data_IF_053480434186
#
_entry.id   IF_053480434186
#
_cell.length_a   1.000
_cell.length_b   1.000
_cell.length_c   1.000
_cell.angle_alpha   90.00
_cell.angle_beta   90.00
_cell.angle_gamma   90.00
#
_symmetry.space_group_name_H-M   'P 1'
#
loop_
_entity.id
_entity.type
_entity.pdbx_description
1 polymer ?
#
# COMPACT_ATOMS: atom_id res chain seq x y z
N UNK A 1 -3.61 2.13 -27.32
CA UNK A 1 -4.29 3.29 -26.69
C UNK A 1 -4.90 2.91 -25.25
N UNK A 2 -5.48 1.61 -25.80
CA UNK A 2 -6.71 1.50 -24.64
C UNK A 2 -5.68 0.52 -23.19
N UNK A 3 -4.73 -0.52 -24.01
CA UNK A 3 -4.02 -1.13 -23.16
C UNK A 3 -3.03 -0.18 -22.43
N UNK A 4 -2.34 0.69 -22.88
CA UNK A 4 -1.52 1.49 -22.14
C UNK A 4 -2.09 2.14 -21.07
N UNK A 5 -3.76 2.74 -21.18
CA UNK A 5 -4.24 3.18 -19.92
C UNK A 5 -4.55 2.07 -18.85
N UNK A 6 -4.38 0.88 -18.84
CA UNK A 6 -4.46 -0.60 -18.28
C UNK A 6 -3.03 -0.58 -17.37
N UNK A 7 -2.21 0.26 -17.96
CA UNK A 7 -0.47 -0.56 -17.58
C UNK A 7 -0.80 -0.20 -15.64
N UNK A 8 -0.20 -0.80 -15.04
CA UNK A 8 0.35 -1.37 -13.51
C UNK A 8 1.52 -0.33 -13.59
N UNK A 9 1.66 0.63 -12.54
CA UNK A 9 3.14 1.29 -12.15
C UNK A 9 4.62 -0.23 -11.64
N UNK A 10 5.28 -0.08 -12.57
CA UNK A 10 6.47 -0.54 -12.03
C UNK A 10 7.49 -0.34 -11.20
N UNK A 11 8.14 -1.24 -10.22
CA UNK A 11 9.14 -0.92 -9.57
C UNK A 11 10.01 -0.13 -10.04
N UNK A 12 10.71 -0.89 -10.84
CA UNK A 12 11.55 0.25 -12.16
C UNK A 12 11.33 0.33 -13.56
N UNK A 13 11.09 1.26 -13.90
CA UNK A 13 10.56 1.55 -15.43
C UNK A 13 11.67 2.00 -16.46
N UNK A 14 11.49 2.31 -17.40
CA UNK A 14 12.42 2.59 -18.41
C UNK A 14 11.59 3.65 -19.29
N UNK A 15 12.16 4.78 -20.09
CA UNK A 15 11.71 5.21 -20.89
C UNK A 15 11.62 4.67 -21.91
N UNK A 16 10.80 4.82 -23.19
CA UNK A 16 10.77 4.10 -24.46
C UNK A 16 11.83 4.45 -25.34
N UNK A 17 12.55 3.20 -25.54
CA UNK A 17 13.52 4.00 -26.98
C UNK A 17 13.02 4.62 -27.90
N UNK A 18 11.86 4.01 -28.96
CA UNK A 18 10.88 5.03 -29.54
C UNK A 18 9.82 5.37 -29.23
N UNK A 19 9.99 6.74 -29.14
CA UNK A 19 8.39 7.50 -28.35
C UNK A 19 8.03 9.20 -29.39
N UNK A 20 6.90 9.38 -28.73
CA UNK A 20 6.16 10.16 -29.60
C UNK A 20 6.40 11.57 -29.78
N UNK A 21 7.07 11.74 -28.27
CA UNK A 21 7.42 13.07 -28.12
C UNK A 21 6.56 14.00 -27.24
N UNK A 22 5.39 13.09 -27.16
CA UNK A 22 4.65 13.38 -25.91
C UNK A 22 4.73 12.80 -24.54
N UNK A 23 5.79 12.47 -24.25
CA UNK A 23 6.12 11.68 -23.01
C UNK A 23 5.97 12.36 -21.98
N UNK A 24 7.49 13.52 -22.64
CA UNK A 24 7.16 14.37 -21.58
C UNK A 24 6.13 15.70 -20.67
N UNK A 25 5.66 15.59 -21.86
CA UNK A 25 3.95 16.53 -21.55
C UNK A 25 3.26 16.24 -20.95
N UNK A 26 3.37 14.85 -20.87
CA UNK A 26 2.20 13.88 -20.56
C UNK A 26 2.66 13.81 -19.36
N UNK A 27 4.06 13.08 -18.67
CA UNK A 27 4.56 13.25 -17.61
C UNK A 27 4.14 14.54 -16.58
N UNK A 28 4.81 15.78 -16.81
CA UNK A 28 4.56 17.42 -16.17
C UNK A 28 2.55 17.29 -16.06
N UNK A 29 1.84 17.11 -17.19
CA UNK A 29 0.45 17.51 -17.35
C UNK A 29 -0.33 16.56 -16.29
N UNK A 30 0.21 15.00 -15.76
CA UNK A 30 -0.27 14.32 -15.12
C UNK A 30 -0.28 14.72 -13.81
N UNK A 31 0.60 15.27 -13.43
CA UNK A 31 0.86 15.90 -12.27
C UNK A 31 1.80 14.78 -11.47
N UNK A 32 2.10 13.72 -11.65
CA UNK A 32 2.96 12.49 -11.05
C UNK A 32 4.76 12.60 -10.90
N UNK A 33 5.11 14.03 -11.46
CA UNK A 33 6.46 14.60 -11.72
C UNK A 33 6.23 15.68 -10.92
N UNK A 34 7.65 15.94 -9.78
CA UNK A 34 7.74 17.20 -9.02
C UNK A 34 8.37 18.18 -9.76
N UNK A 35 8.15 19.38 -9.90
CA UNK A 35 8.79 20.48 -10.75
C UNK A 35 8.89 21.64 -9.80
N UNK A 36 10.18 22.01 -10.72
CA UNK A 36 10.22 23.33 -9.87
C UNK A 36 9.50 24.52 -10.33
N UNK A 37 9.02 25.56 -8.75
CA UNK A 37 8.22 26.60 -8.78
C UNK A 37 8.97 27.50 -8.78
N UNK A 38 10.37 27.59 -9.09
CA UNK A 38 11.31 28.90 -9.00
C UNK A 38 12.61 28.39 -9.40
N UNK A 39 13.08 29.64 -10.46
CA UNK A 39 14.97 29.26 -10.80
C UNK A 39 15.67 29.57 -9.84
N UNK A 40 16.51 29.00 -9.33
CA UNK A 40 17.15 28.51 -7.79
C UNK A 40 18.08 27.76 -7.70
N UNK A 41 18.97 27.18 -6.74
CA UNK A 41 20.21 25.94 -6.28
C UNK A 41 19.25 25.53 -5.37
N UNK A 42 19.19 23.91 -5.62
CA UNK A 42 19.41 22.82 -5.02
C UNK A 42 19.74 23.05 -3.64
N UNK A 43 18.97 23.46 -2.12
CA UNK A 43 19.82 23.02 -1.05
C UNK A 43 20.04 22.09 -0.80
N UNK A 44 18.86 21.69 0.06
CA UNK A 44 19.22 19.92 -0.03
C UNK A 44 17.93 19.37 -0.18
N UNK A 45 18.58 17.89 -0.41
CA UNK A 45 17.70 16.72 -1.07
C UNK A 45 17.80 15.64 -0.07
N UNK A 46 16.39 14.99 0.79
CA UNK A 46 16.18 14.48 1.07
C UNK A 46 15.31 13.34 1.12
N UNK A 47 14.91 12.45 1.16
CA UNK A 47 13.93 11.33 0.64
C UNK A 47 12.11 12.00 0.70
N UNK A 48 11.95 12.49 1.37
CA UNK A 48 10.28 13.31 1.27
C UNK A 48 10.65 14.68 1.15
N UNK A 49 11.87 15.28 0.70
CA UNK A 49 11.72 16.78 0.55
C UNK A 49 12.52 17.05 -0.20
N UNK A 50 12.76 18.20 -1.12
CA UNK A 50 13.53 18.97 -2.18
C UNK A 50 13.49 20.39 -1.69
N UNK A 51 14.45 20.79 -0.85
CA UNK A 51 14.10 22.06 -1.11
C UNK A 51 15.19 22.95 -2.35
N UNK A 52 14.66 23.88 -2.41
CA UNK A 52 15.17 24.99 -3.63
C UNK A 52 15.17 26.80 -3.14
N UNK A 53 16.54 27.12 -3.10
CA UNK A 53 16.70 28.44 -2.92
C UNK A 53 16.81 29.01 -4.05
N UNK A 54 15.71 30.02 -4.25
CA UNK A 54 15.97 31.10 -5.27
C UNK A 54 16.85 32.13 -4.80
N UNK A 55 16.94 33.42 -6.01
CA UNK A 55 17.39 34.38 -6.06
C UNK A 55 17.55 35.50 -5.31
N UNK A 56 16.19 35.37 -4.34
CA UNK A 56 16.20 35.95 -2.88
C UNK A 56 16.27 35.65 -1.72
N UNK A 57 17.36 33.90 -1.83
CA UNK A 57 17.70 33.46 -0.61
C UNK A 57 16.22 33.02 -0.10
N UNK A 58 15.23 33.04 -0.76
CA UNK A 58 13.92 32.20 -0.01
C UNK A 58 13.71 31.02 -0.41
N UNK A 59 13.75 30.14 0.85
CA UNK A 59 13.54 28.50 0.40
C UNK A 59 12.40 28.09 0.15
N UNK A 60 11.93 27.71 -1.28
CA UNK A 60 10.80 26.31 -1.53
C UNK A 60 11.28 24.86 -1.62
N UNK A 61 9.67 24.84 -0.17
CA UNK A 61 10.01 23.20 -0.05
C UNK A 61 9.11 22.22 -0.81
N UNK A 62 9.42 21.55 -1.68
CA UNK A 62 8.88 20.29 -2.38
C UNK A 62 8.45 19.20 -1.80
N UNK A 63 7.66 18.99 -0.95
CA UNK A 63 7.62 17.63 -0.05
C UNK A 63 6.92 16.83 -1.08
N UNK A 64 7.56 15.49 -1.51
CA UNK A 64 7.64 14.22 -1.84
C UNK A 64 6.55 12.93 -1.75
N UNK A 65 5.81 12.55 -2.62
CA UNK A 65 4.92 11.52 -2.09
C UNK A 65 5.32 10.41 -2.10
N UNK A 66 5.56 9.53 -0.82
CA UNK A 66 6.17 8.48 -0.42
C UNK A 66 5.22 7.06 0.02
N UNK A 67 5.56 6.22 -1.26
CA UNK A 67 4.32 4.97 -0.93
C UNK A 67 2.74 5.55 -0.62
N UNK A 68 2.66 6.30 -1.57
CA UNK A 68 1.00 6.38 -1.21
C UNK A 68 0.27 5.97 -1.48
N UNK A 69 -1.02 5.32 -1.18
CA UNK A 69 -1.95 4.16 -2.18
C UNK A 69 -2.71 5.05 -3.43
N UNK A 70 -2.45 4.71 -4.41
CA UNK A 70 -3.55 5.33 -5.42
C UNK A 70 -4.98 4.76 -5.50
N UNK A 71 -5.88 5.42 -6.13
CA UNK A 71 -7.25 4.70 -5.78
C UNK A 71 -7.23 3.61 -6.65
N UNK A 72 -6.29 2.84 -7.13
CA UNK A 72 -6.45 1.57 -8.02
C UNK A 72 -5.34 0.71 -7.11
N UNK A 73 -5.42 0.93 -6.11
CA UNK A 73 -4.31 0.18 -5.08
C UNK A 73 -3.13 0.39 -5.20
N UNK A 74 -2.41 0.76 -6.54
CA UNK A 74 -0.95 1.39 -6.54
C UNK A 74 -0.27 1.72 -5.79
N UNK A 75 1.10 1.57 -5.85
CA UNK A 75 1.68 2.70 -5.15
C UNK A 75 2.14 4.07 -5.72
N UNK A 76 2.09 4.86 -5.57
CA UNK A 76 2.31 6.20 -5.97
C UNK A 76 3.71 6.16 -4.71
N UNK A 77 5.20 6.81 -6.06
CA UNK A 77 6.14 6.75 -5.05
C UNK A 77 7.11 7.91 -5.83
N UNK A 78 7.53 9.30 -5.39
CA UNK A 78 8.14 9.82 -5.93
C UNK A 78 9.91 9.52 -5.56
N UNK A 79 10.85 10.21 -6.57
CA UNK A 79 12.19 10.00 -6.15
C UNK A 79 12.80 11.41 -6.89
N UNK A 80 13.65 11.50 -5.90
CA UNK A 80 14.37 13.05 -6.26
C UNK A 80 15.31 12.29 -7.40
N UNK A 81 15.55 13.62 -8.40
CA UNK A 81 16.44 13.42 -9.51
C UNK A 81 17.37 14.34 -9.57
N UNK A 82 17.09 15.41 -8.92
CA UNK A 82 18.29 16.34 -8.51
C UNK A 82 19.23 16.25 -7.12
N UNK A 83 20.33 16.53 -7.43
CA UNK A 83 21.49 16.77 -6.16
C UNK A 83 21.45 18.07 -5.54
N UNK A 84 22.07 17.84 -4.67
CA UNK A 84 21.94 19.19 -3.67
C UNK A 84 23.46 20.28 -4.31
N UNK A 85 23.47 21.21 -4.75
CA UNK A 85 23.84 22.56 -5.71
C UNK A 85 23.47 22.37 -7.13
N UNK A 86 22.72 21.75 -7.60
CA UNK A 86 22.38 21.59 -8.74
C UNK A 86 21.31 22.78 -9.07
N UNK A 87 21.47 23.71 -10.33
CA UNK A 87 20.95 24.67 -10.51
C UNK A 87 19.39 24.56 -11.28
N UNK A 88 18.43 24.47 -10.95
CA UNK A 88 17.23 24.50 -11.78
C UNK A 88 16.21 26.18 -11.90
N UNK A 89 15.91 25.30 -13.26
CA UNK A 89 14.78 26.27 -13.60
C UNK A 89 13.32 26.25 -13.00
N UNK A 90 12.38 27.43 -12.79
CA UNK A 90 10.99 27.26 -13.31
C UNK A 90 10.72 26.22 -14.10
N UNK A 91 10.01 24.76 -13.98
CA UNK A 91 9.36 23.93 -14.78
C UNK A 91 10.11 22.87 -15.41
N UNK A 92 11.41 23.17 -14.41
CA UNK A 92 12.63 21.34 -14.61
C UNK A 92 11.46 20.31 -13.82
N UNK A 93 11.61 19.09 -14.25
CA UNK A 93 11.33 18.41 -13.27
C UNK A 93 12.37 17.85 -12.42
N UNK A 94 12.18 18.01 -10.69
CA UNK A 94 12.79 17.61 -9.61
C UNK A 94 12.64 16.32 -9.27
N UNK A 95 12.11 15.46 -9.33
CA UNK A 95 11.74 14.39 -8.98
C UNK A 95 10.57 13.65 -10.08
N UNK A 96 10.94 12.25 -10.45
CA UNK A 96 10.29 11.31 -11.28
C UNK A 96 8.91 10.92 -9.66
N UNK A 97 7.74 10.37 -10.59
CA UNK A 97 6.72 9.43 -9.95
C UNK A 97 6.30 8.37 -10.78
N UNK A 98 5.30 8.07 -10.21
CA UNK A 98 4.70 6.35 -10.49
C UNK A 98 4.91 6.62 -11.65
N UNK A 99 5.56 5.23 -13.12
CA UNK A 99 5.77 5.34 -14.32
C UNK A 99 6.31 6.36 -14.77
N UNK A 100 7.04 6.95 -14.06
CA UNK A 100 8.11 7.80 -15.49
C UNK A 100 9.44 7.90 -14.78
N UNK A 101 10.28 8.47 -15.32
CA UNK A 101 11.51 8.16 -15.82
C UNK A 101 12.31 8.95 -16.45
N UNK A 102 13.54 10.12 -15.75
CA UNK A 102 13.93 10.88 -16.21
C UNK A 102 13.13 11.97 -16.83
N UNK A 103 12.05 12.26 -16.51
CA UNK A 103 10.43 13.23 -16.33
C UNK A 103 9.87 13.10 -17.72
N UNK A 104 10.00 11.97 -18.19
CA UNK A 104 9.27 11.24 -19.03
C UNK A 104 8.50 9.89 -18.69
N UNK A 105 7.15 9.67 -19.92
CA UNK A 105 6.48 8.98 -19.49
C UNK A 105 7.05 7.62 -19.34
N UNK A 106 6.79 6.24 -18.66
CA UNK A 106 7.95 5.52 -18.70
C UNK A 106 7.02 3.95 -18.11
N UNK A 107 5.76 3.06 -19.16
CA UNK A 107 4.81 2.29 -18.40
C UNK A 107 5.35 1.50 -18.09
N UNK A 108 6.49 0.60 -18.60
CA UNK A 108 7.15 -0.46 -19.10
C UNK A 108 8.51 -0.47 -19.12
N UNK A 109 9.29 -1.64 -19.48
CA UNK A 109 10.48 -2.27 -19.85
C UNK A 109 11.03 -2.43 -21.48
N UNK A 110 12.00 -2.07 -21.46
CA UNK A 110 12.43 -2.59 -22.71
C UNK A 110 13.04 -3.71 -22.45
N UNK A 111 12.37 -4.97 -23.81
CA UNK A 111 12.74 -6.03 -23.46
C UNK A 111 13.34 -7.02 -24.99
N UNK A 112 14.20 -7.72 -25.22
CA UNK A 112 14.21 -8.18 -26.50
C UNK A 112 13.71 -9.17 -26.04
N UNK A 113 12.69 -9.13 -27.68
CA UNK A 113 11.45 -10.43 -27.85
C UNK A 113 12.26 -11.06 -29.12
N UNK A 114 11.74 -12.37 -29.19
CA UNK A 114 12.36 -13.31 -30.11
C UNK A 114 10.46 -13.67 -30.77
N UNK A 115 10.61 -13.45 -31.74
CA UNK A 115 9.08 -13.71 -33.14
C UNK A 115 8.96 -14.87 -33.53
N UNK A 116 8.59 -16.19 -32.53
CA UNK A 116 9.20 -17.30 -32.96
C UNK A 116 8.00 -18.41 -32.39
N UNK A 117 7.61 -19.48 -33.04
CA UNK A 117 7.23 -20.94 -32.31
C UNK A 117 8.11 -21.73 -31.77
N UNK A 118 7.54 -21.52 -30.40
CA UNK A 118 8.49 -22.54 -29.27
C UNK A 118 7.18 -23.85 -28.41
N UNK A 119 7.80 -24.97 -29.19
CA UNK A 119 6.81 -26.41 -28.61
C UNK A 119 5.42 -25.60 -28.06
N UNK A 120 4.72 -25.08 -28.66
CA UNK A 120 3.30 -24.80 -28.48
C UNK A 120 2.86 -23.99 -27.57
N UNK A 121 4.07 -23.57 -26.45
CA UNK A 121 3.67 -22.53 -25.20
C UNK A 121 3.67 -21.13 -25.57
N UNK A 122 3.46 -20.96 -26.88
CA UNK A 122 3.20 -19.44 -27.11
C UNK A 122 1.76 -19.07 -28.44
N UNK A 123 1.25 -20.64 -27.94
CA UNK A 123 -0.20 -20.58 -28.97
C UNK A 123 -0.82 -19.43 -28.49
N UNK A 124 -1.48 -19.02 -29.65
CA UNK A 124 -2.46 -17.67 -29.53
C UNK A 124 -1.93 -16.39 -28.81
N UNK A 125 -2.37 -15.72 -28.03
CA UNK A 125 -1.69 -14.46 -27.34
C UNK A 125 -0.92 -14.72 -25.98
N UNK A 126 -0.22 -16.28 -25.92
CA UNK A 126 0.71 -16.31 -24.45
C UNK A 126 1.95 -16.59 -25.20
N UNK A 127 2.46 -15.90 -24.32
CA UNK A 127 4.07 -15.37 -24.29
C UNK A 127 4.74 -15.96 -23.19
N UNK A 128 6.24 -16.08 -23.45
CA UNK A 128 7.08 -16.87 -22.48
C UNK A 128 8.01 -15.89 -22.02
N UNK A 129 8.22 -15.81 -20.91
CA UNK A 129 9.18 -14.62 -20.18
C UNK A 129 10.42 -15.88 -19.87
N UNK A 130 11.17 -15.23 -19.79
CA UNK A 130 12.37 -15.50 -19.33
C UNK A 130 13.07 -15.46 -17.85
N UNK A 131 12.82 -16.48 -17.02
CA UNK A 131 13.02 -16.35 -15.11
C UNK A 131 14.01 -15.41 -14.89
N UNK A 132 14.83 -14.84 -15.58
CA UNK A 132 15.44 -13.30 -15.35
C UNK A 132 14.13 -12.47 -15.07
N UNK A 133 13.25 -11.96 -15.83
CA UNK A 133 12.37 -11.65 -15.39
C UNK A 133 11.32 -11.04 -14.51
N UNK A 134 11.49 -12.45 -13.76
CA UNK A 134 10.61 -12.22 -12.40
C UNK A 134 11.94 -12.52 -11.16
N UNK A 135 13.45 -12.83 -11.78
CA UNK A 135 14.51 -12.78 -10.91
C UNK A 135 14.91 -11.20 -10.32
N UNK A 136 15.10 -11.03 -11.41
CA UNK A 136 15.68 -9.23 -11.77
C UNK A 136 14.65 -7.82 -11.56
N UNK A 137 13.14 -8.25 -11.10
CA UNK A 137 12.09 -7.46 -10.51
C UNK A 137 11.28 -7.08 -11.82
N UNK A 138 11.45 -7.15 -13.22
CA UNK A 138 11.54 -6.29 -14.55
C UNK A 138 10.44 -6.34 -14.47
N UNK A 139 8.99 -6.57 -14.18
CA UNK A 139 7.81 -6.10 -14.27
C UNK A 139 6.91 -6.17 -13.41
N UNK A 140 7.78 -6.00 -12.12
CA UNK A 140 7.57 -6.04 -10.31
C UNK A 140 6.32 -4.94 -10.20
N UNK A 141 5.80 -5.44 -9.36
CA UNK A 141 4.74 -4.57 -8.75
C UNK A 141 4.53 -4.02 -7.79
N UNK A 142 4.09 -3.09 -6.66
CA UNK A 142 3.97 -2.57 -5.39
C UNK A 142 2.51 -2.13 -5.48
N UNK A 143 1.76 -2.88 -4.65
CA UNK A 143 0.14 -2.82 -4.59
C UNK A 143 0.13 -2.25 -3.06
N UNK A 144 -1.09 -1.41 -2.36
CA UNK A 144 -0.60 -0.86 -1.34
C UNK A 144 -2.34 -0.97 -0.65
N UNK A 145 -2.56 -2.12 -0.12
CA UNK A 145 -4.39 -2.38 0.16
C UNK A 145 -4.68 -1.34 1.38
N UNK A 146 -5.55 -1.17 1.47
CA UNK A 146 -6.28 -0.36 2.82
C UNK A 146 -7.33 -1.28 3.37
N UNK A 147 -7.33 -1.84 4.68
CA UNK A 147 -8.17 -2.68 5.65
C UNK A 147 -8.31 -1.67 6.55
N UNK A 148 -9.85 -1.79 6.66
CA UNK A 148 -10.50 -0.87 7.69
C UNK A 148 -11.38 -1.89 8.80
N UNK A 149 -11.34 -1.42 10.08
CA UNK A 149 -12.29 -1.92 10.90
C UNK A 149 -12.71 -0.93 11.80
N UNK A 150 -14.21 -0.93 12.31
CA UNK A 150 -14.67 -0.02 12.88
C UNK A 150 -15.07 -0.69 14.59
N UNK A 151 -14.59 -0.02 15.54
CA UNK A 151 -15.48 -0.34 16.80
C UNK A 151 -16.85 0.51 17.11
N UNK A 152 -17.93 0.01 17.21
CA UNK A 152 -19.33 0.48 17.27
C UNK A 152 -19.76 0.17 18.56
N UNK A 153 -20.29 1.20 19.24
CA UNK A 153 -21.63 0.98 20.44
C UNK A 153 -22.43 -0.44 19.93
N UNK A 154 -22.53 -1.13 20.85
CA UNK A 154 -24.07 -2.14 20.30
C UNK A 154 -24.73 -2.31 21.70
N UNK A 155 -25.87 -2.67 21.35
CA UNK A 155 -26.95 -2.64 22.61
C UNK A 155 -26.31 -3.89 23.77
N UNK A 156 -25.58 -4.63 23.71
CA UNK A 156 -25.19 -5.39 24.84
C UNK A 156 -23.83 -4.74 25.56
N UNK A 157 -23.41 -3.50 24.87
CA UNK A 157 -22.23 -3.28 25.09
C UNK A 157 -21.20 -2.46 24.04
N UNK A 158 -20.01 -1.76 24.51
CA UNK A 158 -19.17 -1.64 23.52
C UNK A 158 -18.28 -2.52 22.70
N UNK A 159 -18.12 -2.53 21.27
CA UNK A 159 -17.07 -3.14 20.80
C UNK A 159 -15.55 -2.78 21.53
N UNK A 160 -14.85 -3.79 21.70
CA UNK A 160 -13.65 -3.16 22.19
C UNK A 160 -12.44 -3.13 21.47
N UNK A 161 -11.78 -2.71 21.11
CA UNK A 161 -10.09 -3.03 20.55
C UNK A 161 -9.46 -3.17 21.40
N UNK A 162 -8.69 -4.48 21.79
CA UNK A 162 -7.74 -5.44 22.25
C UNK A 162 -7.00 -6.11 22.23
N UNK A 163 -5.61 -6.98 22.20
CA UNK A 163 -4.68 -8.00 22.33
C UNK A 163 -5.47 -9.07 22.87
N UNK A 164 -6.41 -8.90 23.80
CA UNK A 164 -6.86 -10.30 24.75
C UNK A 164 -8.30 -10.81 24.06
N UNK A 165 -7.90 -11.60 23.02
CA UNK A 165 -8.83 -12.49 21.96
C UNK A 165 -8.67 -13.71 22.63
N UNK A 166 -10.58 -14.10 22.78
CA UNK A 166 -10.38 -15.45 23.04
C UNK A 166 -9.81 -16.83 21.87
N UNK A 167 -9.55 -17.73 22.36
CA UNK A 167 -9.29 -18.74 21.85
C UNK A 167 -8.12 -18.66 20.92
N UNK A 168 -7.62 -17.54 21.17
CA UNK A 168 -6.03 -17.44 20.03
C UNK A 168 -5.03 -17.61 20.78
N UNK A 169 -3.70 -18.33 19.53
CA UNK A 169 -2.54 -18.59 20.80
C UNK A 169 -1.39 -17.17 20.55
N UNK A 170 -0.35 -17.15 21.42
CA UNK A 170 0.14 -16.02 21.49
C UNK A 170 1.09 -15.58 20.20
N UNK A 171 1.44 -16.80 19.91
CA UNK A 171 2.08 -16.88 18.42
C UNK A 171 1.07 -16.11 17.71
N UNK A 172 0.25 -16.47 17.04
CA UNK A 172 -0.91 -15.48 16.32
C UNK A 172 -1.40 -13.89 17.02
N UNK A 173 -0.73 -13.78 18.15
CA UNK A 173 -0.43 -12.53 18.56
C UNK A 173 0.57 -11.37 18.54
N UNK A 174 1.97 -12.33 18.12
CA UNK A 174 3.58 -12.13 18.32
C UNK A 174 3.10 -10.12 17.38
N UNK A 175 2.56 -10.04 16.34
CA UNK A 175 2.69 -9.05 15.59
C UNK A 175 2.11 -7.75 16.31
N UNK A 176 1.03 -7.93 17.41
CA UNK A 176 0.47 -6.77 17.74
C UNK A 176 0.74 -6.01 18.86
N UNK A 177 0.80 -4.77 19.00
CA UNK A 177 1.41 -4.06 20.06
C UNK A 177 0.19 -4.58 21.64
N UNK A 178 0.41 -3.72 22.48
CA UNK A 178 -0.45 -3.66 23.98
C UNK A 178 -2.27 -3.39 23.67
N UNK A 179 -2.08 -2.69 22.51
CA UNK A 179 -3.66 -2.16 22.24
C UNK A 179 -4.26 -3.12 21.61
N UNK A 180 -3.81 -4.08 21.19
CA UNK A 180 -4.55 -4.85 19.77
C UNK A 180 -3.92 -4.76 18.40
N UNK A 181 -3.23 -3.83 18.22
CA UNK A 181 -3.26 -3.19 16.72
C UNK A 181 -1.45 -3.64 16.23
N UNK A 182 -1.72 -4.41 14.88
CA UNK A 182 -0.55 -4.89 14.03
C UNK A 182 0.59 -3.65 14.56
N UNK A 183 1.92 -3.80 14.14
CA UNK A 183 2.85 -2.99 14.38
C UNK A 183 3.51 -2.44 12.79
N UNK A 184 3.55 -1.27 12.72
CA UNK A 184 3.90 -0.74 11.45
C UNK A 184 5.45 -1.60 10.96
N UNK A 185 5.59 -1.84 9.73
CA UNK A 185 7.32 -2.95 9.53
C UNK A 185 6.55 -4.63 9.40
N UNK A 186 5.82 -4.85 10.25
CA UNK A 186 5.41 -6.57 10.28
C UNK A 186 5.38 -7.22 9.50
N UNK A 187 5.40 -8.26 8.94
CA UNK A 187 5.06 -9.17 7.72
C UNK A 187 4.50 -9.90 7.99
N UNK A 188 3.10 -9.57 7.02
CA UNK A 188 1.64 -10.20 7.54
C UNK A 188 1.33 -11.32 6.25
N UNK A 189 0.60 -12.74 6.55
CA UNK A 189 0.21 -13.31 5.75
C UNK A 189 -1.77 -13.32 5.98
N UNK A 190 -2.16 -14.56 5.06
CA UNK A 190 -3.10 -14.93 4.68
C UNK A 190 -3.61 -14.92 6.61
N UNK A 191 -5.00 -14.82 6.83
CA UNK A 191 -5.73 -15.22 8.37
C UNK A 191 -4.53 -14.57 9.52
N UNK A 192 -3.71 -14.10 9.21
CA UNK A 192 -2.83 -13.33 10.70
C UNK A 192 -3.93 -12.14 10.79
N UNK A 193 -4.02 -12.08 11.82
CA UNK A 193 -4.57 -10.75 13.24
C UNK A 193 -4.10 -9.18 12.94
N UNK A 194 -4.78 -8.29 12.48
CA UNK A 194 -4.18 -7.17 12.25
C UNK A 194 -4.86 -6.40 13.02
N UNK A 195 -5.88 -6.50 13.72
CA UNK A 195 -6.59 -5.40 14.64
C UNK A 195 -7.50 -6.66 15.26
N UNK A 196 -7.29 -6.74 16.81
CA UNK A 196 -8.07 -7.83 17.76
C UNK A 196 -9.07 -6.64 17.73
N UNK A 197 -10.38 -7.40 18.06
CA UNK A 197 -11.63 -6.46 18.18
C UNK A 197 -12.56 -7.75 19.06
N UNK A 198 -13.25 -7.74 19.93
CA UNK A 198 -13.89 -8.44 20.55
C UNK A 198 -15.31 -7.84 20.51
N UNK A 199 -16.50 -8.44 20.73
CA UNK A 199 -17.94 -7.93 20.44
C UNK A 199 -18.75 -8.80 21.81
N UNK A 200 -19.39 -8.28 22.95
CA UNK A 200 -20.17 -8.63 23.61
C UNK A 200 -21.07 -9.67 22.93
N UNK A 201 -20.85 -10.54 23.72
CA UNK A 201 -21.98 -11.87 23.55
C UNK A 201 -23.07 -11.64 24.59
N UNK A 202 -24.49 -12.08 23.81
CA UNK A 202 -25.92 -12.15 24.41
C UNK A 202 -25.90 -13.42 24.69
N UNK A 203 -26.82 -14.01 26.14
CA UNK A 203 -27.16 -15.02 26.88
C UNK A 203 -27.59 -16.13 25.99
N UNK A 204 -28.01 -15.74 24.50
CA UNK A 204 -28.95 -16.78 23.38
C UNK A 204 -27.85 -17.49 23.08
N UNK A 205 -26.73 -16.32 22.69
CA UNK A 205 -26.03 -17.18 21.69
C UNK A 205 -24.89 -18.34 21.79
N UNK A 206 -24.96 -18.54 23.83
CA UNK A 206 -23.82 -19.48 23.65
C UNK A 206 -23.95 -21.22 23.52
N UNK A 207 -23.53 -21.68 22.71
CA UNK A 207 -24.01 -23.17 22.64
C UNK A 207 -24.40 -23.79 23.89
N UNK A 208 -25.26 -24.55 23.82
CA UNK A 208 -25.23 -25.75 24.91
C UNK A 208 -24.75 -26.05 25.60
N UNK A 209 -23.67 -26.96 25.05
CA UNK A 209 -21.93 -27.12 25.32
C UNK A 209 -21.26 -25.96 26.28
N UNK A 210 -21.19 -25.19 25.62
CA UNK A 210 -20.83 -23.72 26.65
C UNK A 210 -21.50 -23.46 27.59
N UNK A 211 -22.41 -23.99 27.65
CA UNK A 211 -23.68 -23.63 29.06
C UNK A 211 -23.49 -24.54 30.32
N UNK A 212 -22.93 -25.56 29.79
CA UNK A 212 -22.88 -26.47 30.54
C UNK A 212 -21.62 -26.86 31.19
N UNK A 213 -20.52 -26.15 30.02
CA UNK A 213 -18.90 -26.06 30.73
C UNK A 213 -18.83 -24.91 31.45
N UNK A 214 -19.75 -23.85 31.77
CA UNK A 214 -19.75 -23.04 32.58
C UNK A 214 -20.75 -23.49 33.55
N UNK A 215 -21.43 -24.09 33.75
CA UNK A 215 -21.99 -24.52 35.01
C UNK A 215 -21.51 -25.46 35.64
N UNK A 216 -20.47 -26.57 35.19
CA UNK A 216 -20.22 -27.19 36.13
C UNK A 216 -18.03 -26.55 36.17
N UNK A 217 -17.83 -25.83 35.41
CA UNK A 217 -16.65 -25.18 35.84
C UNK A 217 -16.08 -24.10 36.44
N UNK A 218 -17.26 -23.40 36.82
CA UNK A 218 -17.48 -21.38 37.29
C UNK A 218 -16.72 -20.58 36.47
N UNK A 219 -15.88 -21.32 35.58
CA UNK A 219 -14.81 -20.57 34.71
C UNK A 219 -15.51 -19.35 33.94
N UNK A 220 -15.13 -17.96 34.67
CA UNK A 220 -15.26 -17.00 33.85
C UNK A 220 -14.61 -16.60 31.93
N UNK A 221 -15.18 -17.29 31.56
CA UNK A 221 -15.60 -17.43 29.99
C UNK A 221 -15.53 -15.98 29.68
N UNK A 222 -15.14 -15.10 29.39
CA UNK A 222 -14.84 -13.41 29.37
C UNK A 222 -16.17 -13.84 28.16
N UNK A 223 -17.69 -13.00 28.28
CA UNK A 223 -18.63 -13.27 27.66
C UNK A 223 -18.50 -12.09 26.12
N UNK A 224 -17.57 -12.51 24.82
CA UNK A 224 -17.14 -11.61 23.82
C UNK A 224 -16.67 -13.08 22.93
N UNK A 225 -17.39 -12.29 21.90
CA UNK A 225 -17.23 -12.92 20.40
C UNK A 225 -15.55 -12.16 19.90
N UNK A 226 -14.87 -13.02 19.19
CA UNK A 226 -13.52 -13.20 18.34
C UNK A 226 -14.64 -12.13 16.92
N UNK A 227 -14.15 -11.16 16.71
CA UNK A 227 -14.63 -9.97 15.26
C UNK A 227 -13.13 -9.56 14.53
N UNK A 228 -12.24 -9.86 14.72
CA UNK A 228 -10.41 -9.55 14.73
C UNK A 228 -11.05 -9.32 13.44
N UNK A 229 -10.00 -8.11 12.67
CA UNK A 229 -9.74 -7.93 11.87
C UNK A 229 -8.67 -8.79 10.94
N UNK A 230 -8.71 -9.24 10.01
CA UNK A 230 -7.59 -10.82 9.73
C UNK A 230 -7.19 -10.44 8.15
N UNK A 231 -6.13 -10.81 7.76
CA UNK A 231 -5.66 -10.54 6.73
C UNK A 231 -6.52 -11.58 5.30
N UNK A 232 -7.08 -11.24 4.69
CA UNK A 232 -7.64 -11.68 3.98
C UNK A 232 -6.90 -13.09 3.04
N UNK A 233 -7.45 -14.45 2.47
CA UNK A 233 -6.70 -15.10 1.84
C UNK A 233 -6.61 -14.76 0.42
N UNK A 234 -5.35 -15.12 0.03
CA UNK A 234 -4.70 -14.54 -1.19
C UNK A 234 -3.39 -13.03 -0.95
N UNK A 235 -3.84 -12.35 -0.07
CA UNK A 235 -3.17 -11.12 0.63
C UNK A 235 -2.04 -11.73 1.81
N UNK A 236 -1.37 -10.48 1.92
CA UNK A 236 -0.21 -10.65 2.88
C UNK A 236 0.91 -9.69 2.20
N UNK A 237 1.72 -9.37 3.10
CA UNK A 237 3.02 -8.51 2.56
C UNK A 237 3.35 -7.39 3.97
N UNK A 238 4.19 -6.46 3.64
CA UNK A 238 4.33 -5.61 4.84
C UNK A 238 3.31 -4.12 5.34
N UNK A 239 3.38 -4.25 6.51
CA UNK A 239 2.44 -3.23 6.97
C UNK A 239 3.31 -1.93 7.44
N UNK A 240 2.78 -0.77 6.44
CA UNK A 240 3.22 0.27 5.65
C UNK A 240 2.82 1.34 6.80
N UNK A 241 1.96 1.44 7.10
CA UNK A 241 0.64 2.63 7.70
C UNK A 241 -0.18 1.87 8.71
N UNK A 242 -0.32 2.34 10.26
CA UNK A 242 -1.74 1.98 10.80
C UNK A 242 -2.40 3.40 11.40
N UNK A 243 -3.06 3.58 11.24
CA UNK A 243 -3.80 5.11 11.24
C UNK A 243 -5.43 4.85 12.24
N UNK A 244 -5.27 5.35 13.40
CA UNK A 244 -6.48 5.59 14.22
C UNK A 244 -7.17 6.81 14.60
N UNK A 245 -8.67 6.82 14.11
CA UNK A 245 -9.32 7.77 13.97
C UNK A 245 -10.11 7.69 15.46
N UNK A 246 -10.49 8.20 16.52
CA UNK A 246 -10.98 8.09 17.90
C UNK A 246 -12.04 9.36 17.38
N UNK A 247 -13.47 9.25 18.20
CA UNK A 247 -14.35 9.81 18.63
C UNK A 247 -14.19 10.67 19.84
N UNK A 248 -13.46 10.70 20.64
CA UNK A 248 -12.83 11.47 22.06
C UNK A 248 -11.79 12.18 21.68
N UNK A 249 -10.83 11.90 20.47
CA UNK A 249 -9.83 12.86 20.09
C UNK A 249 -10.80 14.20 19.20
N UNK A 250 -11.75 14.09 18.78
CA UNK A 250 -12.69 14.78 17.84
C UNK A 250 -12.69 14.54 16.45
N UNK A 251 -12.07 13.35 16.37
CA UNK A 251 -12.03 12.78 14.54
C UNK A 251 -13.33 12.71 14.31
N UNK A 252 -13.69 12.68 12.75
CA UNK A 252 -14.98 12.82 12.38
C UNK A 252 -14.95 11.34 11.99
N UNK A 253 -16.18 10.60 12.32
CA UNK A 253 -16.12 9.34 12.04
C UNK A 253 -18.01 9.07 11.86
N UNK A 254 -18.05 8.02 10.93
CA UNK A 254 -19.02 7.40 10.40
C UNK A 254 -20.25 7.25 12.10
N UNK A 255 -21.11 7.50 11.39
CA UNK A 255 -22.57 7.36 12.71
C UNK A 255 -22.30 6.21 13.38
N UNK A 256 -22.25 6.20 14.67
CA UNK A 256 -22.24 4.77 15.92
C UNK A 256 -20.97 4.30 15.79
N UNK A 257 -20.09 4.68 14.99
CA UNK A 257 -18.36 4.42 15.66
C UNK A 257 -17.49 4.94 16.21
N UNK A 258 -16.99 4.52 17.53
CA UNK A 258 -16.18 5.21 18.37
C UNK A 258 -14.36 5.23 17.80
N UNK A 259 -13.96 4.00 17.18
CA UNK A 259 -13.04 3.83 17.04
C UNK A 259 -12.78 3.64 15.54
N UNK A 260 -12.23 4.12 14.52
CA UNK A 260 -11.84 3.33 13.12
C UNK A 260 -10.28 2.93 12.92
N UNK A 261 -10.08 1.97 12.92
CA UNK A 261 -8.71 1.60 12.31
C UNK A 261 -8.58 1.17 10.98
N UNK A 262 -7.40 2.17 10.21
CA UNK A 262 -7.01 1.52 9.02
C UNK A 262 -5.87 1.21 8.93
N UNK A 263 -5.50 -0.02 8.61
CA UNK A 263 -4.34 -0.97 7.93
C UNK A 263 -3.78 -0.68 7.41
N UNK A 264 -2.99 -0.45 6.18
CA UNK A 264 -2.38 -0.09 4.57
C UNK A 264 -1.15 -1.34 4.61
N UNK A 265 -1.15 -2.31 4.20
CA UNK A 265 -0.58 -3.46 3.99
C UNK A 265 0.15 -3.52 2.32
N UNK A 266 1.02 -2.99 2.21
CA UNK A 266 2.57 -3.63 0.93
C UNK A 266 2.46 -4.78 0.03
N UNK A 267 2.07 -4.51 -0.78
CA UNK A 267 2.39 -6.25 -1.54
C UNK A 267 3.31 -5.96 -2.62
N UNK A 268 4.23 -6.92 -2.31
CA UNK A 268 5.35 -6.72 -3.75
C UNK A 268 4.74 -8.48 -4.94
N UNK A 269 4.37 -7.85 -5.89
CA UNK A 269 3.40 -8.77 -7.35
C UNK A 269 4.19 -8.53 -7.98
N UNK A 270 4.85 -9.85 -8.56
CA UNK A 270 5.87 -10.66 -9.98
C UNK A 270 5.19 -10.86 -10.54
N UNK A 271 5.85 -10.75 -11.68
CA UNK A 271 4.86 -10.97 -12.43
C UNK A 271 4.84 -13.04 -12.97
N UNK A 272 3.44 -13.37 -13.15
CA UNK A 272 2.87 -14.40 -13.16
C UNK A 272 1.75 -15.31 -14.27
N UNK A 273 1.65 -16.29 -14.58
CA UNK A 273 0.78 -16.88 -15.20
C UNK A 273 -0.30 -16.55 -15.37
N UNK A 274 -0.72 -15.86 -16.10
CA UNK A 274 -2.53 -15.47 -16.29
C UNK A 274 -2.41 -13.60 -16.51
N UNK A 275 -0.94 -13.30 -16.22
CA UNK A 275 -0.77 -11.83 -16.34
C UNK A 275 -1.08 -11.13 -17.58
N UNK A 276 -1.66 -10.08 -17.61
CA UNK A 276 -1.84 -9.34 -18.93
C UNK A 276 -0.77 -8.30 -19.46
N UNK A 277 0.08 -8.85 -20.64
CA UNK A 277 1.35 -7.82 -20.98
C UNK A 277 0.85 -6.88 -22.19
N UNK A 278 1.43 -5.91 -22.58
CA UNK A 278 0.73 -5.02 -23.64
C UNK A 278 2.45 -4.70 -24.38
#
# INVERSE_FOLDING_TARGET
SNMQRQSVPLLITQRPVVGTGMEKRAAKDSGMVEVADCDGVVERVVGEEIIIRDIHNKPHVHTLMKYVRSNQDTCINQKPLVHEGDKVKEGDVIADGASTNCGELSLGKNVIVAYMPWEGYNYEDAILLSERCVHDDIFTSVHIEKLEIDARQTKLGPEEITREIPNVSEDALRHLDERGIVRIGARVYADDILVGKVTPKGESEHPPEEKLLRAIFAEKARDVKDNSLRVPHGEGGRVLDVKVFDREKGDELPPGANTVIRVYIAQKRKVSVGDKLS
#
